data_IF_011613309875
#
_entry.id   IF_011613309875
#
_cell.length_a   1.000
_cell.length_b   1.000
_cell.length_c   1.000
_cell.angle_alpha   90.00
_cell.angle_beta   90.00
_cell.angle_gamma   90.00
#
_symmetry.space_group_name_H-M   'P 1'
#
loop_
_entity.id
_entity.type
_entity.pdbx_description
1 polymer ?
#
# COMPACT_ATOMS: atom_id res chain seq x y z
N UNK A 1 20.01 -4.57 0.42
CA UNK A 1 21.28 -5.11 1.26
C UNK A 1 20.21 -3.98 2.61
N UNK A 2 20.49 -5.13 3.56
CA UNK A 2 20.12 -4.85 4.85
C UNK A 2 21.33 -4.55 5.23
N UNK A 3 22.03 -3.06 5.29
CA UNK A 3 23.23 -2.21 5.62
C UNK A 3 23.25 -1.95 7.30
N UNK A 4 21.48 -2.69 7.83
CA UNK A 4 21.59 -2.10 9.41
C UNK A 4 20.26 -2.87 9.87
N UNK A 5 20.61 -3.36 11.16
CA UNK A 5 19.87 -4.46 11.74
C UNK A 5 17.79 -3.77 11.73
N UNK A 6 18.14 -2.33 11.34
CA UNK A 6 16.75 -1.49 11.95
C UNK A 6 16.14 -0.84 10.62
N UNK A 7 17.01 -0.94 9.10
CA UNK A 7 16.52 0.13 8.10
C UNK A 7 16.79 -0.62 7.19
N UNK A 8 16.30 -0.22 5.86
CA UNK A 8 16.69 -1.12 4.36
C UNK A 8 17.10 0.00 3.89
N UNK A 9 17.96 0.61 3.17
CA UNK A 9 18.03 1.85 2.15
C UNK A 9 18.08 1.17 1.00
N UNK A 10 17.59 1.90 -0.09
CA UNK A 10 17.64 1.23 -1.31
C UNK A 10 18.31 2.70 -2.36
N UNK A 11 19.32 2.23 -2.97
CA UNK A 11 19.64 3.26 -4.00
C UNK A 11 19.36 2.84 -5.09
N UNK A 12 18.58 3.87 -6.47
CA UNK A 12 18.09 3.14 -7.56
C UNK A 12 18.75 4.78 -8.16
N UNK A 13 20.02 4.67 -9.24
CA UNK A 13 19.94 5.66 -9.95
C UNK A 13 19.17 5.76 -11.55
N UNK A 14 18.18 4.68 -12.18
CA UNK A 14 18.08 4.84 -13.58
C UNK A 14 16.56 4.73 -13.56
N UNK A 15 15.21 6.13 -13.00
CA UNK A 15 14.18 4.94 -13.24
C UNK A 15 13.41 6.78 -13.21
N UNK A 16 12.35 6.79 -14.40
CA UNK A 16 12.26 7.77 -14.52
C UNK A 16 10.62 8.44 -14.01
N UNK A 17 9.25 8.03 -14.09
CA UNK A 17 8.38 7.99 -13.36
C UNK A 17 8.37 7.09 -12.44
N UNK A 18 8.92 7.13 -11.40
CA UNK A 18 8.81 6.11 -10.40
C UNK A 18 7.77 5.74 -9.78
N UNK A 19 6.66 4.11 -9.89
CA UNK A 19 5.73 3.89 -9.83
C UNK A 19 6.35 2.84 -8.15
N UNK A 20 5.87 3.38 -7.14
CA UNK A 20 5.47 2.57 -5.80
C UNK A 20 4.66 2.03 -5.34
N UNK A 21 4.67 0.63 -5.79
CA UNK A 21 2.88 -0.11 -5.62
C UNK A 21 3.16 -1.67 -4.07
N UNK A 22 2.38 -0.92 -3.34
CA UNK A 22 2.42 -1.28 -1.80
C UNK A 22 1.47 -2.11 -1.85
N UNK A 23 0.87 -3.26 -2.27
CA UNK A 23 0.02 -3.83 -2.31
C UNK A 23 -1.03 -3.69 -3.67
N UNK A 24 -1.40 -3.08 -3.06
CA UNK A 24 -2.50 -2.33 -4.38
C UNK A 24 -2.56 -0.88 -3.97
N UNK A 25 -1.69 -0.15 -3.51
CA UNK A 25 -1.66 1.53 -3.41
C UNK A 25 -0.28 1.28 -4.67
N UNK A 26 -0.99 1.98 -5.29
CA UNK A 26 -0.11 2.65 -6.55
C UNK A 26 0.34 4.34 -6.34
N UNK A 27 1.41 4.78 -5.53
CA UNK A 27 1.88 5.92 -5.68
C UNK A 27 3.02 6.26 -6.98
N UNK A 28 2.64 7.47 -7.06
CA UNK A 28 3.91 8.06 -7.81
C UNK A 28 4.75 9.62 -7.34
N UNK A 29 5.81 9.17 -6.79
CA UNK A 29 6.08 10.57 -6.24
C UNK A 29 6.36 11.61 -7.26
N UNK A 30 6.15 12.79 -7.09
CA UNK A 30 6.84 14.42 -7.57
C UNK A 30 8.22 14.32 -7.86
N UNK A 31 8.28 15.15 -9.00
CA UNK A 31 9.72 15.08 -8.96
C UNK A 31 10.47 16.28 -7.83
N UNK A 32 11.19 16.40 -7.30
CA UNK A 32 11.97 17.01 -5.95
C UNK A 32 11.08 16.95 -4.75
N UNK A 33 10.25 15.58 -4.78
CA UNK A 33 9.67 15.61 -3.36
C UNK A 33 9.99 14.67 -2.54
N UNK A 34 9.58 14.24 -1.33
CA UNK A 34 9.82 13.06 -0.54
C UNK A 34 8.25 12.36 -0.40
N UNK A 35 8.15 11.36 -0.35
CA UNK A 35 6.81 10.30 -0.47
C UNK A 35 7.11 9.97 0.98
N UNK A 36 6.72 9.82 1.92
CA UNK A 36 6.16 9.11 3.24
C UNK A 36 4.73 7.90 2.80
N UNK A 37 5.18 6.47 3.67
CA UNK A 37 4.46 5.96 3.36
C UNK A 37 4.68 4.61 4.50
N UNK A 38 3.31 5.00 5.36
CA UNK A 38 3.19 4.34 6.58
C UNK A 38 2.03 3.15 6.39
N UNK A 39 2.63 2.08 6.67
CA UNK A 39 1.85 0.88 6.47
C UNK A 39 1.35 0.08 8.01
N UNK A 40 0.11 0.02 8.57
CA UNK A 40 -0.26 -0.36 9.65
C UNK A 40 0.29 -2.31 9.45
N UNK A 41 0.09 -3.22 9.07
CA UNK A 41 0.36 -4.43 8.47
C UNK A 41 1.37 -4.43 7.63
N UNK A 42 2.04 -5.87 7.39
CA UNK A 42 3.32 -5.89 6.09
C UNK A 42 2.33 -5.87 4.72
N UNK A 43 3.03 -5.73 4.01
CA UNK A 43 2.47 -6.00 2.43
C UNK A 43 3.33 -6.02 1.65
N UNK A 44 3.35 -6.96 0.31
CA UNK A 44 4.57 -6.41 -0.51
C UNK A 44 4.14 -5.75 -1.09
N UNK A 45 5.64 -5.09 -1.35
CA UNK A 45 5.98 -3.71 -2.53
C UNK A 45 6.87 -4.04 -3.45
N UNK A 46 6.61 -3.54 -4.52
CA UNK A 46 7.61 -2.88 -5.38
C UNK A 46 7.42 -1.84 -6.17
N UNK A 47 8.21 -1.70 -6.74
CA UNK A 47 8.57 -0.28 -7.57
C UNK A 47 8.80 -0.59 -9.07
N UNK A 48 8.20 -0.03 -9.46
CA UNK A 48 8.47 0.14 -10.95
C UNK A 48 8.42 1.51 -11.87
N UNK A 49 9.35 1.22 -12.46
CA UNK A 49 9.45 3.25 -13.63
C UNK A 49 9.59 2.71 -14.85
N UNK A 50 9.83 3.80 -15.45
CA UNK A 50 10.38 4.16 -16.96
C UNK A 50 11.98 4.36 -17.48
N UNK A 51 12.54 4.25 -17.81
CA UNK A 51 13.97 4.52 -18.54
C UNK A 51 13.70 6.02 -18.56
N UNK A 52 14.42 6.71 -17.12
CA UNK A 52 14.49 8.18 -17.38
C UNK A 52 15.38 8.93 -16.70
N UNK A 53 16.17 9.36 -16.16
CA UNK A 53 17.68 9.92 -15.56
C UNK A 53 16.44 10.39 -13.74
N UNK A 54 16.52 9.32 -13.01
CA UNK A 54 15.69 9.63 -11.45
C UNK A 54 16.88 9.21 -10.41
N UNK A 55 17.44 9.78 -9.95
CA UNK A 55 17.56 9.39 -8.29
C UNK A 55 16.99 9.52 -7.23
N UNK A 56 16.95 8.12 -6.53
CA UNK A 56 15.83 7.73 -5.33
C UNK A 56 16.07 7.16 -4.67
N UNK A 57 16.05 7.92 -3.11
CA UNK A 57 16.94 7.01 -1.96
C UNK A 57 15.41 6.84 -1.18
N UNK A 58 15.36 5.19 -0.90
CA UNK A 58 14.08 5.14 0.07
C UNK A 58 14.69 4.00 1.35
N UNK A 59 14.12 4.61 2.26
CA UNK A 59 14.87 4.30 3.79
C UNK A 59 13.19 3.63 4.44
N UNK A 60 13.28 2.78 5.18
CA UNK A 60 11.93 1.99 5.44
C UNK A 60 12.52 1.24 6.94
N UNK A 61 11.53 1.21 7.60
CA UNK A 61 11.56 0.66 9.26
C UNK A 61 10.81 -0.18 8.96
N UNK A 62 10.84 -2.01 9.83
CA UNK A 62 9.86 -2.56 10.32
C UNK A 62 9.09 -2.28 10.96
N UNK A 63 8.03 -2.81 11.78
CA UNK A 63 7.30 -2.73 13.02
C UNK A 63 7.96 -3.32 13.68
N UNK A 64 9.21 -5.09 13.48
CA UNK A 64 9.65 -5.03 14.99
C UNK A 64 10.48 -4.12 15.34
N UNK A 65 11.20 -3.13 14.32
CA UNK A 65 12.19 -2.13 15.02
C UNK A 65 11.62 -1.18 15.85
N UNK A 66 10.33 -0.76 15.06
CA UNK A 66 9.42 -0.03 16.35
C UNK A 66 8.90 -0.66 17.41
N UNK A 67 8.69 -1.79 17.57
CA UNK A 67 8.71 -2.48 18.82
C UNK A 67 9.96 -2.71 19.91
N UNK A 68 10.80 -2.77 19.51
CA UNK A 68 12.01 -3.07 20.39
C UNK A 68 12.03 -1.55 20.98
N UNK A 69 12.21 -0.43 19.59
CA UNK A 69 12.17 1.03 20.38
C UNK A 69 11.00 1.79 21.51
N UNK A 70 10.18 1.03 21.55
CA UNK A 70 9.02 1.38 22.67
C UNK A 70 8.20 1.99 21.25
N UNK A 71 8.41 2.44 20.29
CA UNK A 71 7.45 3.17 19.41
C UNK A 71 6.53 2.90 18.65
N UNK A 72 5.56 1.57 19.05
CA UNK A 72 4.58 0.71 18.55
C UNK A 72 3.56 1.63 18.79
N UNK A 73 3.37 1.86 19.98
CA UNK A 73 2.17 2.65 20.54
C UNK A 73 1.49 3.91 20.04
N UNK A 74 2.45 4.50 20.05
CA UNK A 74 2.82 5.92 19.14
C UNK A 74 2.61 5.35 17.79
N UNK A 75 3.40 5.08 17.22
CA UNK A 75 2.96 4.63 15.87
C UNK A 75 1.85 3.90 14.85
N UNK A 76 1.09 3.41 16.40
CA UNK A 76 -0.54 3.20 15.67
C UNK A 76 -1.08 4.29 15.80
N UNK A 77 -1.39 5.34 16.85
CA UNK A 77 -1.65 6.60 17.11
C UNK A 77 -1.88 6.85 15.47
N UNK A 78 -0.78 7.43 14.93
CA UNK A 78 -0.83 8.15 13.28
C UNK A 78 -1.85 7.07 12.21
N UNK A 79 -2.45 6.25 13.13
CA UNK A 79 -3.35 5.61 12.30
C UNK A 79 -4.84 5.42 12.38
N UNK A 80 -5.05 6.56 14.07
CA UNK A 80 -6.54 6.36 14.54
C UNK A 80 -6.90 7.69 13.59
N UNK A 81 -8.35 7.45 13.60
CA UNK A 81 -9.36 8.29 12.68
C UNK A 81 -10.23 8.47 14.27
N UNK A 82 -11.04 9.79 13.86
CA UNK A 82 -12.14 10.97 14.38
C UNK A 82 -13.41 9.81 14.65
N UNK A 83 -12.96 8.87 14.12
CA UNK A 83 -14.41 7.83 14.48
C UNK A 83 -13.72 6.18 15.21
N UNK A 84 -12.61 6.61 15.66
CA UNK A 84 -12.22 5.75 16.67
C UNK A 84 -11.73 4.09 15.71
N UNK A 85 -12.01 4.29 14.68
CA UNK A 85 -11.03 3.13 13.83
C UNK A 85 -9.79 3.76 13.49
N UNK A 86 -9.07 2.61 12.82
CA UNK A 86 -7.54 2.58 12.29
C UNK A 86 -7.17 2.31 10.74
N UNK A 87 -6.85 3.68 10.18
CA UNK A 87 -6.33 3.96 9.06
C UNK A 87 -5.22 2.25 8.47
N UNK A 88 -5.54 1.70 7.33
CA UNK A 88 -4.78 0.45 7.22
C UNK A 88 -3.35 0.88 6.53
N UNK A 89 -3.40 2.07 6.33
CA UNK A 89 -1.67 2.60 5.56
C UNK A 89 -2.63 4.36 5.70
N UNK A 90 -1.61 4.88 5.71
CA UNK A 90 -1.16 6.81 5.68
C UNK A 90 -0.09 6.85 4.64
N UNK A 91 -0.52 7.38 3.80
CA UNK A 91 0.87 8.67 2.75
C UNK A 91 0.57 9.72 2.84
N UNK A 92 1.84 10.25 2.51
CA UNK A 92 2.27 12.17 2.61
C UNK A 92 3.04 12.43 1.47
N UNK A 93 2.82 13.26 0.65
CA UNK A 93 3.72 13.86 -0.05
C UNK A 93 4.50 15.04 0.57
N UNK A 94 5.35 15.30 0.77
CA UNK A 94 6.30 16.52 1.05
C UNK A 94 7.08 16.61 0.27
N UNK A 95 7.09 18.59 -0.16
CA UNK A 95 7.95 18.91 -0.96
C UNK A 95 9.35 18.71 -0.18
N UNK A 96 10.73 18.45 -0.94
CA UNK A 96 11.81 18.44 -0.92
C UNK A 96 12.37 19.83 -0.33
N UNK A 97 12.66 20.22 0.91
CA UNK A 97 13.42 20.86 1.65
C UNK A 97 15.05 21.25 1.42
N UNK A 98 15.70 21.53 1.48
CA UNK A 98 17.65 21.71 1.53
C UNK A 98 18.28 21.05 2.34
N UNK A 99 17.56 20.64 3.32
CA UNK A 99 17.76 19.45 4.35
C UNK A 99 17.59 18.60 3.90
N UNK A 100 16.56 17.50 3.32
CA UNK A 100 16.60 16.79 2.84
C UNK A 100 16.88 16.16 1.33
N UNK A 101 17.44 16.99 0.75
CA UNK A 101 18.04 17.32 -0.97
C UNK A 101 19.64 16.54 0.20
N UNK A 102 19.88 17.92 0.86
CA UNK A 102 21.36 17.28 1.72
C UNK A 102 21.36 15.69 2.14
N UNK A 103 20.46 15.39 2.59
CA UNK A 103 20.49 14.05 3.10
C UNK A 103 20.38 12.80 2.37
N UNK A 104 19.96 13.31 1.48
CA UNK A 104 20.00 11.88 0.24
C UNK A 104 21.23 12.37 -0.79
N UNK A 105 21.92 13.13 -0.48
CA UNK A 105 23.44 12.95 -1.33
C UNK A 105 24.17 12.94 -0.47
N UNK A 106 23.72 12.86 1.07
CA UNK A 106 25.29 12.25 1.83
C UNK A 106 25.14 10.73 1.78
N UNK A 107 24.00 9.86 1.69
CA UNK A 107 23.03 8.75 1.14
C UNK A 107 23.88 8.03 0.11
N UNK A 108 24.19 9.42 -1.31
CA UNK A 108 24.36 8.89 -2.71
C UNK A 108 25.83 8.60 -2.77
N UNK A 109 26.56 10.25 -1.88
CA UNK A 109 28.29 10.05 -1.70
C UNK A 109 28.69 8.95 -0.98
N UNK A 110 28.15 8.54 -0.01
CA UNK A 110 28.75 7.25 1.18
C UNK A 110 29.01 6.42 0.01
N UNK A 111 30.31 5.63 0.45
CA UNK A 111 30.59 4.09 0.32
C UNK A 111 30.50 3.85 1.33
N UNK A 112 29.35 2.32 1.43
CA UNK A 112 28.94 1.82 2.72
C UNK A 112 30.53 0.83 2.87
N UNK A 113 31.37 0.84 2.30
CA UNK A 113 32.41 -0.25 3.00
C UNK A 113 33.91 0.70 3.37
N UNK A 114 33.61 1.98 3.51
CA UNK A 114 34.28 3.00 4.46
C UNK A 114 33.30 2.46 5.86
N UNK A 115 33.96 2.80 7.41
CA UNK A 115 33.22 2.73 8.52
C UNK A 115 32.79 3.90 8.63
N UNK A 116 33.37 4.96 8.36
CA UNK A 116 32.83 6.59 8.75
C UNK A 116 31.60 6.67 7.64
N UNK A 117 31.58 6.58 6.82
CA UNK A 117 30.30 6.61 5.40
C UNK A 117 29.44 6.12 6.20
N UNK A 118 29.66 4.67 6.98
CA UNK A 118 28.62 3.64 7.37
C UNK A 118 27.80 4.71 8.22
N UNK A 119 28.49 5.08 9.20
CA UNK A 119 28.05 5.92 10.38
C UNK A 119 27.06 7.14 9.84
N UNK A 120 27.57 8.07 8.56
CA UNK A 120 26.74 9.21 7.61
C UNK A 120 25.41 8.31 7.16
N UNK A 121 25.93 6.86 6.49
CA UNK A 121 24.12 6.49 5.52
C UNK A 121 23.11 6.18 6.65
N UNK A 122 23.82 6.27 8.25
CA UNK A 122 22.88 5.50 9.40
C UNK A 122 22.02 6.83 9.70
N UNK A 123 23.24 7.89 10.12
CA UNK A 123 22.68 9.13 10.48
C UNK A 123 21.45 10.18 9.61
N UNK A 124 21.80 9.94 8.15
CA UNK A 124 20.90 10.40 7.09
C UNK A 124 19.86 9.73 7.03
N UNK A 125 20.07 8.48 7.30
CA UNK A 125 18.34 6.96 6.82
C UNK A 125 17.52 7.49 8.15
N UNK A 126 18.13 7.54 9.15
CA UNK A 126 17.22 8.19 10.49
C UNK A 126 16.90 9.61 10.22
N UNK A 127 17.47 10.36 9.96
CA UNK A 127 16.72 11.67 9.62
C UNK A 127 15.77 11.79 8.88
N UNK A 128 15.97 11.15 7.88
CA UNK A 128 15.03 11.19 6.51
C UNK A 128 13.91 10.62 7.11
N UNK A 129 14.02 9.25 7.72
CA UNK A 129 12.14 8.63 8.74
C UNK A 129 12.16 9.60 9.57
N UNK A 130 12.60 10.06 10.30
CA UNK A 130 12.05 11.11 11.19
C UNK A 130 11.34 12.54 10.52
N UNK A 131 12.03 12.90 9.79
CA UNK A 131 11.39 14.05 8.88
C UNK A 131 9.83 13.41 8.42
N UNK A 132 10.17 12.26 8.13
CA UNK A 132 8.72 11.50 7.19
C UNK A 132 7.67 11.31 8.09
N UNK A 133 8.07 10.51 9.24
CA UNK A 133 7.65 10.52 10.79
C UNK A 133 6.83 11.99 11.33
N UNK A 134 7.24 13.35 11.27
CA UNK A 134 6.60 14.13 11.35
C UNK A 134 6.04 15.01 10.01
N UNK A 135 6.25 15.03 9.30
CA UNK A 135 5.15 15.14 8.03
C UNK A 135 4.13 14.29 8.14
N UNK A 136 4.01 12.84 8.66
CA UNK A 136 2.63 12.23 8.58
C UNK A 136 1.91 12.77 10.08
N UNK A 137 1.95 12.80 11.03
CA UNK A 137 2.07 13.52 12.42
C UNK A 137 1.14 15.05 12.03
N UNK A 138 2.35 16.18 10.87
CA UNK A 138 1.66 17.08 10.86
C UNK A 138 0.51 17.58 9.49
N UNK A 139 0.39 16.14 8.99
CA UNK A 139 -1.07 16.14 7.79
C UNK A 139 -1.93 15.18 8.50
N UNK A 140 -2.96 15.81 8.71
CA UNK A 140 -4.07 14.87 8.72
C UNK A 140 -4.87 14.35 7.46
N UNK A 141 -5.39 13.49 7.71
CA UNK A 141 -6.13 12.93 6.65
C UNK A 141 -7.13 13.98 6.19
N UNK A 142 -7.22 13.94 4.76
CA UNK A 142 -8.66 14.80 4.52
C UNK A 142 -9.71 13.91 4.44
N UNK A 143 -10.63 14.73 5.38
CA UNK A 143 -11.43 14.16 5.63
C UNK A 143 -12.43 13.23 4.50
N UNK A 144 -12.64 13.52 3.51
CA UNK A 144 -13.05 13.09 2.02
C UNK A 144 -12.08 11.66 2.26
N UNK A 145 -10.98 11.77 2.29
CA UNK A 145 -9.94 10.03 1.89
C UNK A 145 -9.98 9.51 2.76
N UNK A 146 -9.85 10.03 4.34
CA UNK A 146 -10.67 8.75 5.42
C UNK A 146 -11.86 8.25 5.18
N UNK A 147 -13.01 9.07 4.57
CA UNK A 147 -14.19 8.08 4.08
C UNK A 147 -14.36 7.55 3.24
N UNK A 148 -13.11 7.69 2.32
CA UNK A 148 -13.32 6.39 0.84
C UNK A 148 -12.11 5.36 1.30
N UNK A 149 -11.32 5.35 2.42
CA UNK A 149 -10.56 4.33 3.23
C UNK A 149 -11.66 3.72 4.03
N UNK A 150 -11.82 4.48 4.84
CA UNK A 150 -13.14 3.54 5.87
C UNK A 150 -14.38 2.85 4.62
N UNK A 151 -14.84 3.57 3.85
CA UNK A 151 -15.99 2.85 2.34
C UNK A 151 -14.96 1.33 2.12
N UNK A 152 -13.41 1.41 1.69
CA UNK A 152 -12.75 0.24 0.86
C UNK A 152 -12.79 -0.83 2.22
N UNK A 153 -12.26 -0.41 3.72
CA UNK A 153 -12.10 -1.81 4.20
C UNK A 153 -13.47 -1.70 4.68
N UNK A 154 -14.84 -1.27 4.94
CA UNK A 154 -15.83 -1.46 4.92
C UNK A 154 -16.12 -2.85 4.02
N UNK A 155 -15.91 -2.41 2.98
CA UNK A 155 -16.36 -3.47 1.62
C UNK A 155 -15.18 -4.86 1.33
N UNK A 156 -13.96 -4.27 2.14
CA UNK A 156 -13.41 -5.55 2.22
C UNK A 156 -13.34 -6.61 3.46
N UNK A 157 -14.06 -6.15 4.66
CA UNK A 157 -14.71 -7.32 5.75
C UNK A 157 -16.00 -7.88 5.49
N UNK A 158 -16.89 -7.34 4.23
CA UNK A 158 -18.24 -7.19 3.90
C UNK A 158 -17.82 -8.30 2.26
N UNK A 159 -16.79 -8.75 2.05
CA UNK A 159 -16.47 -9.50 0.67
C UNK A 159 -18.11 -10.13 -0.11
N UNK A 160 -18.64 -10.95 1.06
CA UNK A 160 -19.40 -11.84 0.42
C UNK A 160 -20.84 -11.03 0.17
N UNK A 161 -21.14 -9.88 1.27
CA UNK A 161 -22.14 -9.28 1.01
C UNK A 161 -22.64 -8.50 -0.36
N UNK A 162 -24.12 -8.24 -0.24
CA UNK A 162 -24.34 -7.51 -1.90
C UNK A 162 -24.26 -6.45 -1.42
N UNK A 163 -23.56 -5.59 -1.98
CA UNK A 163 -23.54 -4.28 -1.63
C UNK A 163 -24.17 -3.36 -3.00
N UNK A 164 -24.66 -2.68 -2.58
CA UNK A 164 -25.53 -1.31 -3.41
C UNK A 164 -24.65 -0.10 -3.97
N UNK A 165 -24.81 0.31 -4.01
CA UNK A 165 -23.77 1.63 -4.86
C UNK A 165 -24.72 2.74 -4.25
N UNK A 166 -25.65 2.75 -3.59
CA UNK A 166 -26.44 3.95 -2.67
C UNK A 166 -25.55 3.88 -1.52
N UNK A 167 -25.61 2.53 -1.01
CA UNK A 167 -25.02 1.74 0.56
C UNK A 167 -23.85 2.34 0.61
N UNK A 168 -22.90 2.06 -0.62
CA UNK A 168 -21.43 2.80 -0.78
C UNK A 168 -20.92 3.69 -0.63
N UNK A 169 -22.44 4.76 -1.10
CA UNK A 169 -22.49 6.30 -1.31
C UNK A 169 -22.43 6.96 0.02
N UNK A 170 -23.90 6.17 0.85
CA UNK A 170 -23.99 6.45 2.42
C UNK A 170 -23.12 6.80 3.22
N UNK A 171 -21.90 5.52 3.23
CA UNK A 171 -21.19 5.35 3.85
C UNK A 171 -19.64 5.89 3.91
N UNK A 172 -19.91 6.71 2.46
CA UNK A 172 -18.66 7.57 2.07
C UNK A 172 -18.88 8.68 2.56
N UNK A 173 -20.39 9.60 2.47
CA UNK A 173 -20.80 10.20 3.33
C UNK A 173 -21.11 11.22 1.54
N UNK A 174 -21.30 10.62 0.81
CA UNK A 174 -21.19 11.40 -0.74
C UNK A 174 -22.26 11.09 -1.38
N UNK A 175 -22.39 11.84 -2.58
CA UNK A 175 -23.17 11.28 -3.79
C UNK A 175 -22.83 10.03 -4.25
N UNK A 176 -23.89 9.26 -5.18
CA UNK A 176 -23.21 8.03 -6.18
C UNK A 176 -22.32 8.31 -6.98
N UNK A 177 -22.84 9.63 -7.89
CA UNK A 177 -21.62 10.30 -8.69
C UNK A 177 -20.18 10.99 -8.25
N UNK A 178 -20.48 11.34 -6.86
CA UNK A 178 -19.10 11.82 -6.27
C UNK A 178 -18.41 10.49 -6.13
N UNK A 179 -19.03 9.36 -5.79
CA UNK A 179 -18.17 8.62 -4.87
C UNK A 179 -17.55 8.08 -6.11
N UNK A 180 -17.95 7.69 -7.18
CA UNK A 180 -17.65 6.96 -8.64
C UNK A 180 -16.28 7.59 -8.80
N UNK A 181 -16.26 8.73 -9.09
CA UNK A 181 -14.60 9.91 -9.70
C UNK A 181 -14.24 9.86 -8.21
N UNK A 182 -14.69 10.04 -6.86
CA UNK A 182 -13.17 9.95 -5.46
C UNK A 182 -12.54 8.88 -5.79
N UNK A 183 -13.55 7.71 -5.76
CA UNK A 183 -12.83 6.37 -5.55
C UNK A 183 -11.96 5.72 -7.07
N UNK A 184 -12.40 6.58 -8.34
CA UNK A 184 -11.24 6.01 -9.60
C UNK A 184 -10.16 6.58 -9.34
N UNK A 185 -9.89 7.81 -8.56
CA UNK A 185 -8.70 8.71 -8.19
C UNK A 185 -8.29 8.31 -6.98
N UNK A 186 -8.53 7.70 -6.04
CA UNK A 186 -7.89 6.66 -5.02
C UNK A 186 -7.73 5.62 -5.14
N UNK A 187 -8.38 4.85 -5.95
CA UNK A 187 -7.87 3.24 -5.41
C UNK A 187 -7.49 2.70 -7.14
N UNK A 188 -8.06 3.83 -8.88
CA UNK A 188 -7.42 3.14 -9.54
C UNK A 188 -8.66 2.46 -10.50
N UNK A 189 -9.62 2.24 -9.95
CA UNK A 189 -11.32 1.23 -10.20
C UNK A 189 -12.46 2.44 -9.63
N UNK A 190 -13.40 2.37 -10.15
CA UNK A 190 -15.06 1.95 -9.51
C UNK A 190 -14.74 1.39 -8.32
N UNK A 191 -15.78 1.56 -6.83
CA UNK A 191 -16.32 0.95 -6.25
C UNK A 191 -16.60 -0.68 -6.82
N UNK A 192 -17.62 -0.77 -7.49
CA UNK A 192 -17.76 -2.72 -7.92
C UNK A 192 -16.34 -2.93 -8.62
N UNK A 193 -16.17 -2.18 -9.67
CA UNK A 193 -14.77 -3.26 -10.00
C UNK A 193 -13.34 -3.23 -8.84
N UNK A 194 -13.36 -2.17 -7.91
CA UNK A 194 -12.21 -2.75 -6.70
C UNK A 194 -13.09 -3.65 -6.16
N UNK A 195 -14.58 -4.07 -5.51
CA UNK A 195 -14.49 -5.02 -5.01
C UNK A 195 -14.37 -6.25 -5.42
N UNK A 196 -15.05 -6.06 -6.84
CA UNK A 196 -14.82 -7.72 -7.59
C UNK A 196 -13.14 -8.07 -7.63
N UNK A 197 -11.92 -7.24 -7.81
CA UNK A 197 -10.84 -7.34 -7.70
C UNK A 197 -10.58 -7.74 -6.35
N UNK A 198 -10.90 -7.30 -5.35
CA UNK A 198 -10.89 -7.95 -3.69
C UNK A 198 -11.13 -9.97 -3.56
N UNK A 199 -12.67 -9.53 -4.40
CA UNK A 199 -12.94 -10.89 -4.29
C UNK A 199 -12.67 -12.26 -5.18
N UNK A 200 -11.97 -11.75 -6.27
CA UNK A 200 -11.33 -12.24 -6.91
C UNK A 200 -10.05 -13.04 -6.36
N UNK A 201 -9.07 -12.19 -5.15
CA UNK A 201 -7.80 -12.15 -5.02
C UNK A 201 -8.08 -12.73 -3.81
N UNK A 202 -9.45 -12.52 -3.10
CA UNK A 202 -9.50 -13.58 -1.61
C UNK A 202 -9.95 -15.25 -1.89
N UNK A 203 -10.57 -14.92 -3.21
CA UNK A 203 -11.27 -16.33 -3.68
C UNK A 203 -9.61 -17.38 -4.35
N UNK A 204 -8.87 -16.43 -4.79
CA UNK A 204 -7.43 -17.25 -5.28
C UNK A 204 -6.74 -17.71 -3.62
N UNK A 205 -6.68 -17.16 -3.13
CA UNK A 205 -5.81 -17.33 -1.65
C UNK A 205 -7.29 -18.47 -0.80
N UNK A 206 -8.40 -18.21 -0.77
CA UNK A 206 -9.18 -19.56 -0.27
C UNK A 206 -9.09 -20.99 -1.22
N UNK A 207 -8.59 -21.00 -2.36
CA UNK A 207 -8.39 -22.13 -3.31
C UNK A 207 -7.35 -22.85 -3.38
N UNK A 208 -6.14 -21.98 -3.21
CA UNK A 208 -4.69 -22.13 -3.28
C UNK A 208 -4.61 -22.45 -2.20
N UNK A 209 -4.29 -21.41 -0.91
CA UNK A 209 -4.19 -21.63 0.09
C UNK A 209 -4.68 -22.54 1.52
N UNK A 210 -6.67 -22.03 1.25
CA UNK A 210 -6.88 -22.69 2.30
C UNK A 210 -7.47 -23.88 1.56
N UNK A 211 -7.64 -24.25 0.97
CA UNK A 211 -8.23 -25.41 0.21
C UNK A 211 -9.78 -25.64 -0.34
N UNK A 212 -10.08 -24.60 -0.22
CA UNK A 212 -11.69 -24.21 -0.54
C UNK A 212 -12.06 -24.82 -1.57
N UNK A 213 -13.57 -25.21 -1.37
CA UNK A 213 -13.81 -25.88 -3.32
C UNK A 213 -14.70 -24.37 -3.71
N UNK A 214 -13.89 -24.67 -5.21
CA UNK A 214 -14.43 -23.30 -5.91
C UNK A 214 -15.81 -23.13 -6.16
N UNK A 215 -16.80 -23.53 -5.71
CA UNK A 215 -18.18 -23.55 -5.40
C UNK A 215 -18.59 -22.61 -4.26
N UNK A 216 -17.54 -23.44 -3.32
CA UNK A 216 -18.09 -22.72 -1.84
C UNK A 216 -16.99 -21.34 -1.76
N UNK A 217 -16.22 -20.88 -2.53
CA UNK A 217 -15.63 -19.74 -2.36
C UNK A 217 -16.38 -18.86 -3.55
N UNK A 218 -16.89 -19.56 -4.19
CA UNK A 218 -18.14 -18.38 -5.22
C UNK A 218 -18.77 -17.42 -4.69
N UNK A 219 -19.43 -18.93 -3.82
CA UNK A 219 -20.68 -18.43 -3.02
C UNK A 219 -20.22 -17.44 -1.49
N UNK A 220 -19.33 -17.65 -1.15
CA UNK A 220 -18.62 -17.26 -0.09
C UNK A 220 -18.50 -15.59 -0.31
N UNK A 221 -17.85 -15.58 -1.29
CA UNK A 221 -17.51 -14.18 -2.10
C UNK A 221 -18.43 -13.21 -2.89
N UNK A 222 -20.03 -13.85 -2.29
CA UNK A 222 -21.18 -12.81 -3.49
C UNK A 222 -21.12 -13.12 -4.92
N UNK A 223 -20.26 -14.23 -5.55
CA UNK A 223 -21.01 -14.75 -6.87
C UNK A 223 -22.26 -15.09 -6.97
N UNK A 224 -22.62 -14.88 -8.46
CA UNK A 224 -24.20 -15.45 -8.76
C UNK A 224 -24.07 -17.13 -8.84
N UNK A 225 -23.02 -17.57 -9.18
CA UNK A 225 -22.33 -18.96 -9.57
C UNK A 225 -20.71 -19.49 -9.79
N UNK A 226 -20.18 -20.18 -9.44
CA UNK A 226 -19.29 -21.24 -9.88
C UNK A 226 -18.83 -20.77 -10.91
N UNK A 227 -19.28 -20.44 -12.37
CA UNK A 227 -19.25 -20.55 -13.42
C UNK A 227 -18.74 -18.78 -13.63
N UNK A 228 -19.54 -17.98 -13.33
CA UNK A 228 -19.49 -16.52 -13.29
C UNK A 228 -18.14 -16.30 -12.16
N UNK A 229 -17.75 -16.75 -11.15
CA UNK A 229 -16.37 -16.67 -10.34
C UNK A 229 -15.26 -17.03 -11.17
N UNK A 230 -15.37 -18.79 -11.85
CA UNK A 230 -14.33 -19.23 -12.67
C UNK A 230 -14.13 -18.20 -13.90
N UNK A 231 -14.82 -17.81 -14.82
CA UNK A 231 -14.65 -16.52 -15.76
C UNK A 231 -14.16 -15.17 -15.28
N UNK A 232 -14.61 -15.12 -14.97
CA UNK A 232 -13.97 -13.69 -13.79
C UNK A 232 -12.28 -14.10 -13.31
N UNK A 233 -12.38 -15.18 -12.51
CA UNK A 233 -11.13 -15.48 -11.81
C UNK A 233 -10.03 -15.73 -13.37
N UNK A 234 -10.41 -16.50 -14.98
CA UNK A 234 -9.45 -17.00 -15.84
C UNK A 234 -9.00 -15.31 -16.22
N UNK A 235 -10.45 -13.79 -16.60
CA UNK A 235 -9.85 -13.08 -16.75
C UNK A 235 -9.26 -12.28 -16.21
N UNK A 236 -8.89 -12.34 -15.18
CA UNK A 236 -7.84 -11.88 -13.89
C UNK A 236 -5.94 -12.35 -13.95
N UNK A 237 -6.22 -13.89 -13.84
CA UNK A 237 -4.99 -13.95 -13.28
C UNK A 237 -4.76 -15.10 -14.60
N UNK A 238 -5.49 -15.22 -15.72
CA UNK A 238 -5.31 -16.08 -17.10
C UNK A 238 -5.67 -17.20 -17.05
N UNK A 239 -5.48 -17.95 -16.22
CA UNK A 239 -6.25 -19.87 -15.52
C UNK A 239 -7.60 -19.45 -15.09
N UNK A 240 -8.33 -20.75 -14.81
CA UNK A 240 -9.08 -21.03 -14.15
C UNK A 240 -8.95 -21.04 -12.36
N UNK A 241 -9.62 -21.11 -11.74
CA UNK A 241 -9.12 -21.24 -10.01
C UNK A 241 -8.42 -23.09 -10.09
N UNK A 242 -9.34 -23.68 -10.96
CA UNK A 242 -9.05 -25.58 -11.10
C UNK A 242 -8.00 -25.58 -11.68
N UNK A 243 -7.22 -25.10 -12.40
CA UNK A 243 -6.01 -25.09 -13.69
C UNK A 243 -4.82 -24.66 -12.64
N UNK A 244 -5.18 -23.79 -12.07
CA UNK A 244 -4.49 -23.07 -11.03
C UNK A 244 -3.90 -24.02 -9.98
N UNK A 245 -5.10 -24.70 -8.83
CA UNK A 245 -4.72 -25.20 -8.22
C UNK A 245 -4.12 -26.47 -8.29
N UNK A 246 -4.46 -27.09 -9.63
CA UNK A 246 -3.87 -28.43 -10.08
C UNK A 246 -2.00 -28.15 -10.11
N UNK A 247 -2.02 -27.00 -10.79
CA UNK A 247 -0.30 -26.29 -10.78
C UNK A 247 0.68 -26.02 -9.30
N UNK A 248 0.21 -25.94 -8.12
CA UNK A 248 0.45 -25.94 -7.01
C UNK A 248 1.33 -27.02 -6.53
N UNK A 249 2.26 -26.68 -6.11
CA UNK A 249 3.68 -28.01 -5.75
C UNK A 249 2.65 -27.76 -4.34
N UNK A 250 1.94 -29.15 -4.14
CA UNK A 250 1.87 -30.17 -2.78
C UNK A 250 2.83 -29.64 -1.48
#
# INVERSE_FOLDING_TARGET
STLFPYTTLFRSVKLGRLRICCGRHISTPRRHGMQVLALREAMPWSAQGQPAPVCAVGVSMLRADLRERGLEPWFDRLFARRDGRRAAHRQVQVAADPRSVALVQDILESDPRQPLDLLRLEAAAQAILLRGIEALEQTPLPARRERLLHLAETLEAGLGRAWTLAEMAQLAGMSARSLGAAFQREFGDTPFGWLRQRRLLRGRQMVLDEGVGVAAAAAQLGFCSAAHFSTAFRARFGQTPSQMKAQAPN
#
